data_IF_786088734574
#
_entry.id   IF_786088734574
#
_cell.length_a   1.000
_cell.length_b   1.000
_cell.length_c   1.000
_cell.angle_alpha   90.00
_cell.angle_beta   90.00
_cell.angle_gamma   90.00
#
_symmetry.space_group_name_H-M   'P 1'
#
loop_
_entity.id
_entity.type
_entity.pdbx_description
1 polymer ?
#
# COMPACT_ATOMS: atom_id res chain seq x y z
N UNK A 1 -62.99 -71.82 59.69
CA UNK A 1 -62.53 -70.41 59.21
C UNK A 1 -60.69 -70.31 59.21
N UNK A 2 -60.20 -71.34 57.87
CA UNK A 2 -58.68 -71.23 58.02
C UNK A 2 -57.58 -70.13 58.22
N UNK A 3 -56.90 -70.16 59.03
CA UNK A 3 -55.83 -69.59 59.45
C UNK A 3 -54.95 -68.65 58.47
N UNK A 4 -55.17 -68.48 57.12
CA UNK A 4 -54.72 -68.23 55.65
C UNK A 4 -55.14 -66.53 55.59
N UNK A 5 -55.55 -66.22 56.57
CA UNK A 5 -55.80 -64.58 56.45
C UNK A 5 -54.95 -63.61 57.34
N UNK A 6 -53.96 -63.97 57.70
CA UNK A 6 -52.65 -63.08 58.72
C UNK A 6 -51.28 -63.45 58.13
N UNK A 7 -50.88 -62.11 57.29
CA UNK A 7 -49.12 -62.10 57.34
C UNK A 7 -48.62 -62.23 55.94
N UNK A 8 -48.84 -61.81 54.90
CA UNK A 8 -47.68 -61.16 53.92
C UNK A 8 -47.69 -60.15 53.80
N UNK A 9 -47.04 -59.71 54.45
CA UNK A 9 -46.93 -57.72 54.14
C UNK A 9 -46.04 -58.08 53.26
N UNK A 10 -46.70 -56.95 52.13
CA UNK A 10 -45.57 -57.23 51.42
C UNK A 10 -44.47 -56.64 50.99
N UNK A 11 -43.44 -56.94 50.25
CA UNK A 11 -41.93 -56.32 49.90
C UNK A 11 -41.72 -55.20 50.13
N UNK A 12 -43.16 -54.43 49.75
CA UNK A 12 -43.16 -52.86 49.80
C UNK A 12 -43.36 -51.86 50.95
N UNK A 13 -43.58 -52.85 51.65
CA UNK A 13 -44.06 -52.35 53.54
C UNK A 13 -42.28 -52.95 54.02
N UNK A 14 -41.86 -53.26 53.68
CA UNK A 14 -40.00 -53.60 54.02
C UNK A 14 -39.54 -52.18 53.58
N UNK A 15 -39.32 -51.72 52.12
CA UNK A 15 -38.64 -50.39 52.00
C UNK A 15 -38.97 -49.43 52.54
N UNK A 16 -40.47 -49.47 53.15
CA UNK A 16 -40.70 -48.34 53.74
C UNK A 16 -41.11 -48.29 55.16
N UNK A 17 -40.13 -49.16 55.87
CA UNK A 17 -39.71 -48.67 57.35
C UNK A 17 -38.88 -47.58 57.50
N UNK A 18 -39.28 -46.63 58.61
CA UNK A 18 -38.46 -45.73 58.73
C UNK A 18 -37.21 -46.31 59.56
N UNK A 19 -36.30 -45.45 59.12
CA UNK A 19 -34.22 -45.86 59.54
C UNK A 19 -33.79 -46.85 58.95
N UNK A 20 -34.05 -47.35 57.87
CA UNK A 20 -33.39 -48.26 56.90
C UNK A 20 -32.15 -47.60 56.29
N UNK A 21 -30.99 -48.32 55.89
CA UNK A 21 -29.72 -47.70 55.39
C UNK A 21 -30.24 -46.88 54.02
N UNK A 22 -31.22 -46.61 53.33
CA UNK A 22 -31.39 -45.61 52.50
C UNK A 22 -31.74 -44.62 53.15
N UNK A 23 -32.84 -44.51 54.16
CA UNK A 23 -32.95 -43.29 54.57
C UNK A 23 -31.48 -42.79 55.23
N UNK A 24 -31.09 -43.29 55.93
CA UNK A 24 -29.57 -42.78 56.56
C UNK A 24 -28.87 -42.05 54.84
N UNK A 25 -28.92 -42.58 53.88
CA UNK A 25 -28.02 -42.21 52.72
C UNK A 25 -29.02 -41.41 52.28
N UNK A 26 -30.04 -41.14 52.20
CA UNK A 26 -30.75 -39.61 52.29
C UNK A 26 -30.66 -38.92 52.89
N UNK A 27 -30.75 -38.80 53.81
CA UNK A 27 -30.28 -37.75 55.33
C UNK A 27 -28.96 -37.38 55.12
N UNK A 28 -27.96 -38.65 54.66
CA UNK A 28 -26.68 -37.40 54.30
C UNK A 28 -26.42 -36.57 53.33
N UNK A 29 -27.14 -37.39 52.13
CA UNK A 29 -27.43 -36.62 50.72
C UNK A 29 -27.97 -35.16 50.87
N UNK A 30 -29.38 -34.95 51.71
CA UNK A 30 -29.79 -33.60 51.37
C UNK A 30 -29.11 -32.88 52.67
N UNK A 31 -27.90 -33.26 53.41
CA UNK A 31 -27.06 -32.46 54.04
C UNK A 31 -25.78 -32.19 53.22
N UNK A 32 -25.05 -32.96 52.60
CA UNK A 32 -24.24 -32.87 52.25
C UNK A 32 -24.06 -32.24 50.75
N UNK A 33 -24.93 -32.58 50.12
CA UNK A 33 -25.67 -31.93 48.66
C UNK A 33 -25.49 -30.24 48.63
N UNK A 34 -26.99 -29.85 49.30
CA UNK A 34 -26.44 -28.03 49.33
C UNK A 34 -25.15 -27.53 50.14
N UNK A 35 -24.82 -28.17 51.32
CA UNK A 35 -23.07 -27.80 51.27
C UNK A 35 -22.54 -28.05 50.85
N UNK A 36 -21.94 -28.87 49.78
CA UNK A 36 -21.06 -29.01 48.52
C UNK A 36 -21.02 -27.88 47.52
N UNK A 37 -22.64 -27.61 47.17
CA UNK A 37 -23.52 -26.47 46.38
C UNK A 37 -22.66 -25.60 47.27
N UNK A 38 -22.42 -25.09 48.52
CA UNK A 38 -22.04 -23.58 48.83
C UNK A 38 -20.68 -23.58 48.55
N UNK A 39 -19.73 -25.22 49.17
CA UNK A 39 -18.48 -24.65 49.03
C UNK A 39 -17.74 -24.31 47.39
N UNK A 40 -18.67 -24.90 46.58
CA UNK A 40 -18.04 -24.59 45.28
C UNK A 40 -18.73 -23.20 44.71
N UNK A 41 -19.42 -22.87 45.06
CA UNK A 41 -20.18 -21.67 44.73
C UNK A 41 -19.12 -20.44 45.45
N UNK A 42 -18.74 -20.37 46.98
CA UNK A 42 -17.97 -19.88 47.87
C UNK A 42 -16.27 -19.74 46.63
N UNK A 43 -15.97 -21.52 46.59
CA UNK A 43 -14.72 -20.98 45.92
C UNK A 43 -14.73 -20.28 44.42
N UNK A 44 -15.83 -20.12 43.98
CA UNK A 44 -16.33 -19.80 42.59
C UNK A 44 -16.14 -18.13 42.74
N UNK A 45 -16.50 -17.52 43.68
CA UNK A 45 -16.82 -16.39 44.12
C UNK A 45 -15.43 -15.81 44.47
N UNK A 46 -14.27 -16.55 45.20
CA UNK A 46 -13.22 -16.22 45.73
C UNK A 46 -11.95 -16.59 44.92
N UNK A 47 -12.29 -17.12 43.69
CA UNK A 47 -10.99 -17.43 42.38
C UNK A 47 -10.20 -16.70 42.02
N UNK A 48 -11.70 -15.75 41.90
CA UNK A 48 -11.02 -14.31 40.78
C UNK A 48 -10.12 -13.60 41.87
N UNK A 49 -10.18 -13.34 42.84
CA UNK A 49 -9.38 -12.58 44.08
C UNK A 49 -8.03 -13.32 43.98
N UNK A 50 -8.06 -14.60 43.90
CA UNK A 50 -6.74 -15.41 43.98
C UNK A 50 -5.81 -16.00 42.81
N UNK A 51 -6.96 -15.43 41.79
CA UNK A 51 -6.22 -15.62 40.72
C UNK A 51 -5.63 -14.25 39.90
N UNK A 52 -5.33 -13.44 40.63
CA UNK A 52 -4.98 -12.01 40.32
C UNK A 52 -3.08 -12.21 40.25
N UNK A 53 -2.92 -13.39 39.59
CA UNK A 53 -1.43 -13.62 40.13
C UNK A 53 -1.21 -13.75 38.54
N UNK A 54 -0.55 -13.14 37.34
CA UNK A 54 0.09 -12.42 36.29
C UNK A 54 -0.25 -13.79 34.74
N UNK A 55 -1.65 -13.55 34.99
CA UNK A 55 -1.28 -14.11 33.19
C UNK A 55 -0.66 -12.96 32.19
N UNK A 56 0.44 -13.03 32.48
CA UNK A 56 1.62 -12.50 31.67
C UNK A 56 1.23 -13.20 30.42
N UNK A 57 0.54 -11.73 29.81
CA UNK A 57 0.28 -11.78 28.33
C UNK A 57 1.06 -10.88 27.95
N UNK A 58 2.39 -11.45 27.84
CA UNK A 58 3.54 -10.93 26.93
C UNK A 58 3.26 -11.12 25.70
N UNK A 59 2.63 -9.94 25.42
CA UNK A 59 3.02 -9.40 24.05
C UNK A 59 2.19 -10.47 22.85
N UNK A 60 0.96 -10.04 22.16
CA UNK A 60 1.06 -9.43 21.02
C UNK A 60 0.19 -8.28 20.78
N UNK A 61 0.16 -7.39 21.84
CA UNK A 61 -0.69 -6.36 21.41
C UNK A 61 0.47 -5.05 21.02
N UNK A 62 1.20 -5.35 20.06
CA UNK A 62 2.54 -4.81 19.63
C UNK A 62 3.18 -5.35 18.10
N UNK A 63 2.76 -6.18 17.58
CA UNK A 63 2.72 -7.05 16.96
C UNK A 63 1.61 -6.19 15.73
N UNK A 64 0.89 -5.08 15.55
CA UNK A 64 0.49 -5.01 14.36
C UNK A 64 1.80 -4.88 13.44
N UNK A 65 2.11 -5.77 12.71
CA UNK A 65 2.81 -5.65 11.49
C UNK A 65 1.97 -4.27 10.56
N UNK A 66 2.13 -3.09 11.31
CA UNK A 66 1.17 -2.08 10.32
C UNK A 66 2.30 -2.64 9.38
N UNK A 67 1.94 -3.17 7.95
CA UNK A 67 2.44 -3.31 6.72
C UNK A 67 2.43 -1.87 6.24
N UNK A 68 4.11 -1.62 6.49
CA UNK A 68 4.38 -0.16 6.14
C UNK A 68 3.48 0.18 5.18
N UNK A 69 2.84 1.20 4.55
CA UNK A 69 1.65 0.89 3.79
C UNK A 69 2.56 1.84 2.47
N UNK A 70 2.77 0.81 1.54
CA UNK A 70 3.75 0.56 0.45
C UNK A 70 3.04 0.58 -0.68
N UNK A 71 2.84 1.24 -1.12
CA UNK A 71 2.25 1.70 -2.60
C UNK A 71 3.34 1.49 -3.84
N UNK A 72 3.29 0.35 -3.77
CA UNK A 72 4.07 -0.37 -5.49
C UNK A 72 3.51 -0.54 -6.59
N UNK A 73 3.67 -0.17 -7.28
CA UNK A 73 3.09 -0.42 -9.03
C UNK A 73 4.43 -0.71 -10.10
N UNK A 74 4.28 -1.68 -10.52
CA UNK A 74 5.24 -2.66 -10.83
C UNK A 74 4.56 -2.33 -12.44
N UNK A 75 5.36 -1.77 -13.52
CA UNK A 75 4.94 -1.52 -14.71
C UNK A 75 3.49 -0.89 -14.99
N UNK A 76 3.92 0.52 -14.26
CA UNK A 76 3.05 1.56 -14.46
C UNK A 76 2.85 1.92 -15.98
N UNK A 77 1.45 1.82 -16.35
CA UNK A 77 1.69 2.46 -17.97
C UNK A 77 0.23 3.50 -17.78
N UNK A 78 0.67 4.44 -18.22
CA UNK A 78 -0.59 5.78 -18.78
C UNK A 78 -0.43 6.08 -19.74
N UNK A 79 -1.99 6.42 -20.41
CA UNK A 79 -2.19 6.74 -21.99
C UNK A 79 -3.03 8.03 -22.05
N UNK A 80 -2.82 8.15 -23.16
CA UNK A 80 -3.86 9.50 -23.14
C UNK A 80 -3.34 10.74 -24.57
N UNK A 81 -4.38 11.70 -24.71
CA UNK A 81 -4.11 12.01 -25.88
C UNK A 81 -4.01 13.43 -25.41
N UNK A 82 -3.06 14.04 -26.44
CA UNK A 82 -2.85 15.54 -26.55
C UNK A 82 -3.24 16.29 -26.65
N UNK A 83 -3.42 17.72 -26.50
CA UNK A 83 -4.69 18.83 -27.17
C UNK A 83 -4.57 18.96 -28.34
N UNK A 84 -4.19 17.81 -29.08
CA UNK A 84 -4.40 18.08 -30.69
C UNK A 84 -4.61 16.35 -31.03
N UNK A 85 -5.07 16.07 -30.05
CA UNK A 85 -5.53 14.54 -30.27
C UNK A 85 -4.80 13.40 -30.13
N UNK A 86 -3.59 13.71 -30.16
CA UNK A 86 -2.06 12.85 -30.79
C UNK A 86 -2.26 11.80 -29.25
N UNK A 87 -2.15 10.44 -29.47
CA UNK A 87 -1.97 9.76 -28.51
C UNK A 87 -0.47 9.82 -27.92
N UNK A 88 -0.53 9.78 -26.38
CA UNK A 88 0.78 9.50 -25.60
C UNK A 88 0.86 8.04 -24.83
N UNK A 89 1.73 7.94 -24.48
CA UNK A 89 1.80 6.45 -23.46
C UNK A 89 3.24 7.32 -22.62
N UNK A 90 3.31 6.78 -21.29
CA UNK A 90 4.11 7.29 -20.25
C UNK A 90 4.05 5.75 -19.45
N UNK A 91 5.35 5.22 -19.68
CA UNK A 91 5.15 3.97 -19.11
C UNK A 91 6.46 4.13 -18.01
N UNK A 92 6.55 3.72 -16.85
CA UNK A 92 7.48 3.52 -15.83
C UNK A 92 7.71 1.58 -15.37
N UNK A 93 8.88 1.51 -15.28
CA UNK A 93 9.37 -0.30 -15.04
C UNK A 93 8.52 -0.02 -13.17
N UNK A 94 9.09 0.64 -12.51
CA UNK A 94 8.42 0.57 -11.57
C UNK A 94 7.97 2.43 -10.81
N UNK A 95 7.22 2.29 -9.64
CA UNK A 95 6.66 3.77 -9.11
C UNK A 95 6.16 3.15 -7.67
N UNK A 96 7.08 3.51 -6.51
CA UNK A 96 7.22 3.14 -5.59
C UNK A 96 6.45 4.34 -4.54
N UNK A 97 5.99 4.56 -3.76
CA UNK A 97 5.47 5.43 -2.26
C UNK A 97 6.01 4.62 -1.47
N UNK A 98 6.88 4.94 -0.03
CA UNK A 98 7.42 4.41 0.77
C UNK A 98 6.40 4.61 1.83
N UNK A 99 5.83 5.17 1.81
CA UNK A 99 4.44 5.55 2.75
C UNK A 99 3.69 6.07 2.21
N UNK A 100 2.32 6.06 2.51
CA UNK A 100 0.88 7.33 2.56
C UNK A 100 1.49 8.58 3.12
N UNK A 101 2.57 8.26 4.08
CA UNK A 101 2.82 9.75 5.06
C UNK A 101 3.97 10.41 4.05
N UNK A 102 4.54 10.12 3.15
CA UNK A 102 5.63 10.34 2.20
C UNK A 102 4.71 10.47 1.09
N UNK A 103 4.38 12.29 0.29
CA UNK A 103 3.53 12.51 -0.42
C UNK A 103 4.75 12.34 -2.02
N UNK A 104 6.07 11.16 -1.77
CA UNK A 104 6.73 11.40 -2.91
C UNK A 104 7.14 9.74 -3.66
N UNK A 105 6.46 10.02 -5.10
CA UNK A 105 6.72 9.18 -5.27
C UNK A 105 8.13 8.74 -6.13
N UNK A 106 8.78 7.83 -6.06
CA UNK A 106 9.75 7.06 -6.70
C UNK A 106 9.46 6.41 -7.73
N UNK A 107 9.93 6.90 -9.46
CA UNK A 107 9.93 6.82 -10.43
C UNK A 107 10.99 6.11 -10.81
N UNK A 108 11.42 4.97 -11.90
CA UNK A 108 12.48 3.99 -11.98
C UNK A 108 11.84 3.61 -13.67
N UNK A 109 12.71 3.74 -14.70
CA UNK A 109 12.93 3.32 -16.01
C UNK A 109 12.06 4.21 -16.85
N UNK A 110 11.89 5.25 -16.31
CA UNK A 110 10.64 6.20 -17.10
C UNK A 110 10.88 6.04 -18.90
N UNK A 111 9.69 5.92 -19.65
CA UNK A 111 9.55 6.16 -21.01
C UNK A 111 8.59 6.40 -21.18
N UNK A 112 8.41 7.69 -22.02
CA UNK A 112 7.24 8.41 -22.61
C UNK A 112 7.28 7.96 -24.05
N UNK A 113 6.40 8.32 -25.07
CA UNK A 113 5.99 8.03 -26.49
C UNK A 113 4.76 9.01 -26.95
N UNK A 114 5.22 9.88 -27.94
CA UNK A 114 4.20 10.44 -28.16
C UNK A 114 3.66 10.48 -29.78
N UNK A 115 2.80 10.17 -30.57
CA UNK A 115 2.72 10.13 -31.98
C UNK A 115 2.17 11.97 -32.75
N UNK A 116 3.69 12.06 -32.93
CA UNK A 116 3.92 13.16 -34.02
C UNK A 116 3.33 13.26 -35.12
N UNK A 117 2.58 14.45 -36.13
CA UNK A 117 2.49 14.06 -37.27
C UNK A 117 3.40 13.93 -38.27
N UNK A 118 4.73 14.14 -37.67
CA UNK A 118 6.44 13.36 -38.29
C UNK A 118 6.47 12.15 -38.22
N UNK A 119 5.73 11.40 -37.15
CA UNK A 119 6.41 10.08 -36.63
C UNK A 119 6.64 10.23 -35.06
N UNK A 120 6.76 9.17 -34.77
CA UNK A 120 6.55 8.78 -33.16
C UNK A 120 7.96 9.53 -32.57
N UNK A 121 8.08 10.42 -31.64
CA UNK A 121 8.90 10.75 -30.41
C UNK A 121 8.95 10.02 -29.34
N UNK A 122 9.99 10.02 -28.47
CA UNK A 122 10.64 9.09 -27.70
C UNK A 122 10.97 10.02 -26.60
N UNK A 123 11.05 10.04 -25.25
CA UNK A 123 11.58 10.67 -23.98
C UNK A 123 11.95 9.12 -23.19
N UNK A 124 13.23 9.12 -22.90
CA UNK A 124 13.65 8.04 -21.29
C UNK A 124 14.35 8.78 -19.96
N UNK A 125 14.46 8.61 -19.25
CA UNK A 125 14.58 9.20 -18.36
C UNK A 125 14.57 7.91 -16.70
N UNK A 126 16.10 7.34 -16.46
CA UNK A 126 16.32 6.58 -15.36
C UNK A 126 15.51 6.59 -14.22
N UNK A 127 15.71 7.50 -13.89
CA UNK A 127 15.00 7.91 -12.33
C UNK A 127 14.14 9.27 -12.55
N UNK A 128 13.07 9.22 -11.81
CA UNK A 128 12.53 10.48 -11.41
C UNK A 128 11.71 10.10 -10.07
N UNK A 129 11.48 11.55 -9.74
CA UNK A 129 10.73 11.69 -8.14
C UNK A 129 9.49 12.72 -8.66
N UNK A 130 8.44 12.51 -8.42
CA UNK A 130 7.25 13.28 -8.44
C UNK A 130 6.72 13.20 -6.68
N UNK A 131 6.63 14.42 -7.08
CA UNK A 131 5.87 14.87 -5.26
C UNK A 131 4.61 15.45 -5.42
N UNK A 132 3.72 14.98 -4.98
CA UNK A 132 2.24 14.55 -4.93
C UNK A 132 1.74 16.12 -4.17
N UNK A 133 2.09 16.69 -3.49
CA UNK A 133 1.73 17.82 -2.69
C UNK A 133 2.16 19.03 -3.40
N UNK A 134 2.79 18.72 -4.34
CA UNK A 134 3.68 20.18 -5.18
C UNK A 134 3.12 19.82 -6.47
N UNK A 135 2.95 18.65 -6.81
CA UNK A 135 2.26 18.07 -8.33
C UNK A 135 4.07 18.44 -8.55
N UNK A 136 5.30 18.08 -8.86
CA UNK A 136 6.35 18.48 -8.65
C UNK A 136 7.53 17.20 -9.33
N UNK A 137 7.59 17.14 -10.58
CA UNK A 137 8.51 16.28 -11.45
C UNK A 137 9.61 16.18 -11.30
N UNK A 138 10.27 15.78 -10.16
CA UNK A 138 11.88 16.25 -10.90
C UNK A 138 13.14 14.90 -11.19
N UNK A 139 13.65 15.18 -12.32
CA UNK A 139 14.16 14.12 -13.39
C UNK A 139 15.90 13.83 -12.90
N UNK A 140 16.30 12.91 -12.03
CA UNK A 140 17.92 13.26 -11.44
C UNK A 140 19.03 12.36 -12.56
N UNK A 141 19.19 12.42 -13.25
CA UNK A 141 19.84 12.16 -14.72
C UNK A 141 19.55 12.18 -16.00
N UNK A 142 20.48 11.19 -16.54
CA UNK A 142 20.14 11.18 -18.05
C UNK A 142 19.23 11.41 -18.63
N UNK A 143 18.84 12.47 -19.25
CA UNK A 143 17.16 12.65 -20.14
C UNK A 143 17.55 12.56 -21.78
N UNK A 144 16.99 11.66 -22.46
CA UNK A 144 17.06 11.73 -23.69
C UNK A 144 16.38 11.43 -24.40
N UNK A 145 15.68 12.57 -25.41
CA UNK A 145 14.07 12.83 -26.15
C UNK A 145 14.90 12.14 -27.58
N UNK A 146 14.26 11.46 -28.46
CA UNK A 146 14.37 11.48 -29.42
C UNK A 146 12.83 11.52 -30.65
N UNK A 147 13.14 12.47 -31.53
CA UNK A 147 12.27 12.27 -32.69
C UNK A 147 12.21 11.91 -34.23
N UNK A 148 11.76 12.30 -34.94
CA UNK A 148 11.61 12.10 -36.39
C UNK A 148 12.81 13.08 -36.87
N UNK A 149 12.84 13.21 -38.05
CA UNK A 149 13.89 14.19 -38.47
C UNK A 149 14.90 14.46 -37.68
N UNK A 150 15.59 13.53 -37.76
CA UNK A 150 16.75 13.50 -36.48
C UNK A 150 17.09 15.02 -34.98
N UNK A 151 15.55 15.17 -35.23
CA UNK A 151 15.41 15.39 -33.52
C UNK A 151 16.09 14.80 -32.36
N UNK A 152 16.87 15.90 -31.66
CA UNK A 152 17.46 15.04 -30.54
C UNK A 152 17.68 15.80 -29.37
N UNK A 153 17.08 15.63 -28.37
CA UNK A 153 17.82 16.72 -27.24
C UNK A 153 18.10 15.74 -26.06
N UNK A 154 19.33 16.17 -25.30
CA UNK A 154 20.08 15.04 -24.27
C UNK A 154 20.30 16.38 -23.11
N UNK A 155 19.83 16.38 -22.29
CA UNK A 155 20.48 17.01 -20.74
C UNK A 155 20.29 15.94 -19.42
N UNK A 156 20.82 16.45 -18.54
CA UNK A 156 20.83 15.52 -17.08
C UNK A 156 19.97 15.71 -16.31
N UNK A 157 18.88 16.67 -16.11
CA UNK A 157 18.04 16.67 -15.46
C UNK A 157 17.22 17.66 -15.71
N UNK A 158 15.41 17.91 -15.77
CA UNK A 158 14.75 18.65 -15.81
C UNK A 158 13.65 18.65 -13.65
N UNK A 159 13.10 19.78 -14.04
CA UNK A 159 12.27 20.13 -12.85
C UNK A 159 10.91 20.34 -14.16
N UNK A 160 10.08 19.95 -13.69
CA UNK A 160 8.56 20.35 -14.28
C UNK A 160 7.61 20.64 -13.08
N UNK A 161 7.04 21.59 -13.46
CA UNK A 161 5.79 21.89 -12.60
C UNK A 161 4.88 21.41 -13.60
N UNK A 162 3.51 20.34 -12.72
CA UNK A 162 2.13 20.11 -13.69
C UNK A 162 1.04 21.19 -13.40
N UNK A 163 1.14 21.55 -12.27
CA UNK A 163 0.58 22.78 -12.09
C UNK A 163 0.52 24.05 -13.14
N UNK A 164 1.69 24.77 -13.28
CA UNK A 164 2.12 25.44 -14.37
C UNK A 164 2.46 25.51 -15.73
N UNK A 165 2.36 23.51 -16.03
CA UNK A 165 3.04 23.22 -17.07
C UNK A 165 4.40 23.51 -17.38
N UNK A 166 5.39 24.26 -16.64
CA UNK A 166 6.69 24.53 -17.10
C UNK A 166 7.66 23.30 -16.70
N UNK A 167 8.47 23.75 -17.86
CA UNK A 167 9.41 22.35 -17.73
C UNK A 167 11.06 23.42 -17.59
N UNK A 168 11.55 23.00 -16.88
CA UNK A 168 13.06 23.67 -16.27
C UNK A 168 14.24 23.07 -16.14
N UNK A 169 15.49 22.88 -17.23
CA UNK A 169 16.40 21.88 -17.08
C UNK A 169 17.50 23.59 -16.73
N UNK A 170 18.46 22.76 -15.26
CA UNK A 170 19.83 23.70 -15.12
C UNK A 170 20.89 23.12 -15.38
N UNK A 171 20.66 21.78 -15.97
CA UNK A 171 21.96 21.33 -16.69
C UNK A 171 22.03 21.40 -17.97
N UNK A 172 23.42 21.36 -18.71
CA UNK A 172 23.53 21.40 -19.71
C UNK A 172 22.75 20.78 -21.01
N UNK A 173 22.31 21.40 -22.09
CA UNK A 173 21.24 20.87 -22.95
C UNK A 173 21.72 20.44 -24.22
N UNK A 174 21.86 19.41 -25.26
CA UNK A 174 22.81 19.41 -26.14
C UNK A 174 21.44 18.63 -27.41
N UNK A 175 21.40 18.75 -28.64
CA UNK A 175 21.02 18.07 -29.33
C UNK A 175 21.13 18.53 -30.80
N UNK A 176 19.94 17.40 -31.82
CA UNK A 176 20.11 18.55 -33.20
C UNK A 176 18.74 18.60 -33.27
N UNK A 177 18.31 19.47 -34.70
CA UNK A 177 17.61 20.19 -35.12
C UNK A 177 17.41 20.14 -36.37
N UNK A 178 16.51 19.97 -37.55
CA UNK A 178 16.19 19.93 -38.75
C UNK A 178 18.01 20.71 -39.26
N UNK A 179 17.65 21.78 -38.79
CA UNK A 179 18.93 23.03 -39.00
C UNK A 179 20.08 22.52 -38.75
N UNK A 180 20.48 21.72 -37.63
CA UNK A 180 21.53 21.66 -37.47
C UNK A 180 21.86 20.94 -35.83
N UNK A 181 23.19 21.09 -35.30
CA UNK A 181 23.16 21.46 -33.67
C UNK A 181 23.34 22.09 -32.34
N UNK A 182 22.55 22.01 -31.45
CA UNK A 182 22.22 23.07 -30.60
C UNK A 182 22.63 23.02 -29.30
N UNK A 183 22.89 23.74 -28.40
CA UNK A 183 23.47 23.62 -27.39
C UNK A 183 23.78 24.75 -26.34
N UNK A 184 23.68 24.38 -25.21
CA UNK A 184 23.30 25.31 -23.90
C UNK A 184 23.21 24.86 -22.77
N UNK A 185 23.73 26.15 -21.73
CA UNK A 185 23.74 25.76 -20.58
C UNK A 185 22.56 25.24 -19.26
N UNK A 186 21.12 25.88 -20.10
CA UNK A 186 20.09 25.42 -19.25
C UNK A 186 19.06 25.48 -20.40
N UNK A 187 18.23 25.01 -20.12
CA UNK A 187 16.34 25.57 -20.51
C UNK A 187 15.36 25.02 -20.31
N UNK A 188 14.34 26.19 -20.68
CA UNK A 188 12.94 26.12 -20.08
C UNK A 188 11.96 25.91 -20.96
N UNK A 189 11.05 25.53 -20.65
CA UNK A 189 10.04 25.12 -21.70
C UNK A 189 8.48 25.30 -21.33
N UNK A 190 7.60 26.02 -22.12
CA UNK A 190 6.36 26.01 -21.59
C UNK A 190 5.30 24.96 -22.36
N UNK A 191 4.95 23.99 -21.61
CA UNK A 191 4.59 22.80 -22.75
C UNK A 191 3.31 23.22 -23.30
N UNK A 192 2.28 24.11 -22.66
CA UNK A 192 1.33 24.65 -22.52
C UNK A 192 1.31 25.49 -24.25
N UNK A 193 2.11 26.09 -24.30
CA UNK A 193 2.34 26.92 -25.50
C UNK A 193 3.42 26.40 -26.66
N UNK A 194 3.89 24.98 -25.84
CA UNK A 194 4.71 23.99 -26.86
C UNK A 194 6.44 25.26 -27.16
N UNK A 195 6.59 25.82 -26.10
CA UNK A 195 7.92 26.65 -26.61
C UNK A 195 8.97 26.62 -25.81
N UNK A 196 9.91 26.41 -26.55
CA UNK A 196 11.44 26.02 -26.01
C UNK A 196 12.20 26.71 -25.98
N UNK A 197 12.49 27.38 -25.15
CA UNK A 197 13.80 28.54 -24.61
C UNK A 197 15.08 27.68 -24.13
N UNK A 198 16.33 28.38 -25.04
CA UNK A 198 17.95 27.65 -24.39
C UNK A 198 18.20 29.10 -23.73
N UNK A 199 18.87 28.93 -22.65
CA UNK A 199 19.15 29.68 -21.99
C UNK A 199 20.63 29.33 -22.03
N UNK A 200 21.77 31.15 -21.95
CA UNK A 200 22.96 30.89 -20.99
C UNK A 200 24.02 29.86 -22.22
N UNK A 201 24.83 30.82 -23.13
CA UNK A 201 25.83 30.49 -24.29
C UNK A 201 25.07 29.46 -24.99
N UNK A 202 23.76 29.91 -25.52
CA UNK A 202 23.28 29.12 -26.56
C UNK A 202 24.14 29.48 -27.63
N UNK A 203 24.20 27.98 -28.62
CA UNK A 203 25.13 28.10 -29.95
C UNK A 203 24.10 26.97 -30.57
N UNK A 204 23.52 27.46 -32.15
CA UNK A 204 23.21 26.14 -33.57
C UNK A 204 24.41 26.65 -34.31
N UNK A 205 24.71 25.40 -34.63
CA UNK A 205 25.51 24.95 -35.58
C UNK A 205 24.72 24.50 -36.46
N UNK A 206 24.13 25.74 -37.92
CA UNK A 206 23.35 25.28 -39.07
C UNK A 206 24.64 24.82 -39.77
N UNK A 207 23.82 23.59 -40.14
CA UNK A 207 24.65 22.54 -41.61
C UNK A 207 23.85 22.93 -42.88
N UNK A 208 24.12 23.96 -43.54
CA UNK A 208 23.17 23.83 -44.75
C UNK A 208 23.36 22.50 -45.29
N UNK A 209 21.88 22.30 -45.86
CA UNK A 209 21.31 21.35 -47.16
C UNK A 209 22.43 21.61 -47.94
N UNK A 210 22.80 20.68 -48.67
CA UNK A 210 23.65 21.01 -49.65
C UNK A 210 22.17 20.37 -50.44
N UNK A 211 21.79 21.79 -51.49
CA UNK A 211 21.06 21.80 -52.61
C UNK A 211 21.69 20.41 -53.11
N UNK A 212 20.99 19.38 -53.38
CA UNK A 212 21.24 18.27 -54.89
C UNK A 212 20.19 19.02 -56.03
#
# INVERSE_FOLDING_TARGET
>A
MSELARRTLSERQQWARPGGRHDRLIRTSNWLIPASIGVLTAFLVMAPLTMAGDVSFVLDKNKVDVAKERLKLQSATYRGTDTKGQPFELQAGSAVQKSSAEAVVRIQQMAAAIQLQDGPARLTAPRARYDMDTEKVRVDGGIAVRAPNNYTLDTSNADVDLKTRQLTSTAPVTGTVRQGNFSANSMSADLESRTVRLNGNARLRIVPRQTK
#
